data_IF_893571298123
#
_entry.id   IF_893571298123
#
_cell.length_a   1.000
_cell.length_b   1.000
_cell.length_c   1.000
_cell.angle_alpha   90.00
_cell.angle_beta   90.00
_cell.angle_gamma   90.00
#
_symmetry.space_group_name_H-M   'P 1'
#
loop_
_entity.id
_entity.type
_entity.pdbx_description
1 polymer ?
#
# COMPACT_ATOMS: atom_id res chain seq x y z
N UNK A 1 -12.12 -27.61 -33.84
CA UNK A 1 -11.17 -27.69 -32.99
C UNK A 1 -11.49 -28.73 -31.64
N UNK A 2 -10.73 -29.52 -31.45
CA UNK A 2 -10.74 -30.20 -29.72
C UNK A 2 -11.20 -29.44 -28.75
N UNK A 3 -11.65 -29.46 -27.56
CA UNK A 3 -12.20 -28.35 -26.43
C UNK A 3 -11.04 -28.96 -26.03
N UNK A 4 -10.23 -27.49 -25.89
CA UNK A 4 -9.04 -26.98 -25.13
C UNK A 4 -9.41 -27.40 -23.10
N UNK A 5 -8.32 -28.44 -23.15
CA UNK A 5 -8.74 -29.20 -22.00
C UNK A 5 -8.74 -28.20 -21.11
N UNK A 6 -9.39 -27.94 -20.22
CA UNK A 6 -9.27 -27.03 -18.77
C UNK A 6 -8.83 -27.54 -17.79
N UNK A 7 -7.60 -26.90 -17.32
CA UNK A 7 -6.82 -27.16 -16.02
C UNK A 7 -7.34 -26.68 -15.11
N UNK A 8 -7.48 -28.21 -13.95
CA UNK A 8 -8.11 -28.29 -12.68
C UNK A 8 -7.65 -26.76 -12.23
N UNK A 9 -8.56 -26.27 -11.42
CA UNK A 9 -7.96 -25.17 -10.59
C UNK A 9 -7.58 -25.57 -9.15
N UNK A 10 -6.17 -24.97 -9.07
CA UNK A 10 -5.58 -25.66 -8.17
C UNK A 10 -5.18 -24.44 -6.96
N UNK A 11 -5.35 -24.66 -5.74
CA UNK A 11 -5.19 -23.29 -4.87
C UNK A 11 -3.20 -23.44 -4.38
N UNK A 12 -3.15 -22.26 -4.18
CA UNK A 12 -1.85 -21.62 -3.87
C UNK A 12 -1.33 -22.76 -2.85
N UNK A 13 -0.14 -23.08 -3.32
CA UNK A 13 0.63 -24.18 -2.66
C UNK A 13 1.22 -23.71 -1.44
N UNK A 14 1.81 -22.44 -1.15
CA UNK A 14 2.00 -21.87 -0.03
C UNK A 14 1.38 -21.41 1.31
N UNK A 15 -0.08 -21.46 0.45
CA UNK A 15 -1.27 -21.59 1.56
C UNK A 15 -1.14 -22.74 3.23
N UNK A 16 -1.33 -22.72 4.00
CA UNK A 16 -1.54 -23.52 5.35
C UNK A 16 -2.38 -24.62 5.11
N UNK A 17 -2.33 -25.75 4.94
CA UNK A 17 -3.18 -26.87 4.62
C UNK A 17 -3.93 -27.15 6.14
N UNK A 18 -5.53 -27.33 6.39
CA UNK A 18 -6.12 -27.47 7.88
C UNK A 18 -6.69 -28.94 7.69
N UNK A 19 -6.34 -30.27 7.70
CA UNK A 19 -6.84 -31.58 7.23
C UNK A 19 -8.00 -31.85 8.54
N UNK A 20 -9.15 -31.64 7.66
CA UNK A 20 -10.40 -32.27 8.46
C UNK A 20 -10.91 -33.80 7.99
N UNK A 21 -10.53 -34.67 8.95
CA UNK A 21 -10.61 -36.10 8.73
C UNK A 21 -12.40 -36.08 9.19
N UNK A 22 -13.01 -36.25 8.23
CA UNK A 22 -14.76 -36.78 8.43
C UNK A 22 -14.78 -38.22 8.21
N UNK A 23 -14.89 -39.05 10.16
CA UNK A 23 -14.53 -40.42 10.09
C UNK A 23 -16.70 -41.04 9.97
N UNK A 24 -16.61 -42.06 9.66
CA UNK A 24 -17.99 -42.80 9.17
C UNK A 24 -18.29 -42.95 10.79
N UNK A 25 -19.74 -42.28 11.27
CA UNK A 25 -19.83 -43.16 12.37
C UNK A 25 -19.81 -44.58 13.03
N UNK A 26 -19.73 -45.13 12.02
CA UNK A 26 -19.15 -46.91 13.17
C UNK A 26 -18.80 -47.33 11.81
N UNK A 27 -16.65 -47.90 11.93
CA UNK A 27 -16.41 -48.83 11.03
C UNK A 27 -16.68 -50.26 10.98
N UNK A 28 -17.63 -51.01 12.11
CA UNK A 28 -17.97 -52.14 12.17
C UNK A 28 -18.33 -52.95 11.09
N UNK A 29 -17.71 -53.88 10.60
CA UNK A 29 -18.54 -54.72 9.14
C UNK A 29 -20.07 -54.99 9.60
N UNK A 30 -20.74 -54.75 8.51
CA UNK A 30 -21.78 -55.00 8.53
C UNK A 30 -22.17 -56.57 8.66
N UNK A 31 -20.86 -57.86 8.29
CA UNK A 31 -20.83 -59.09 7.85
C UNK A 31 -20.39 -59.55 9.58
N UNK A 32 -20.23 -58.85 10.37
CA UNK A 32 -19.68 -58.79 11.88
C UNK A 32 -18.08 -59.54 12.00
N UNK A 33 -17.12 -59.35 11.04
CA UNK A 33 -16.05 -59.91 10.84
C UNK A 33 -15.35 -58.90 11.52
N UNK A 34 -15.97 -58.02 12.46
CA UNK A 34 -15.05 -57.05 12.88
C UNK A 34 -15.11 -55.48 12.47
N UNK A 35 -14.30 -54.85 12.58
CA UNK A 35 -13.53 -53.73 11.79
C UNK A 35 -13.16 -53.10 10.79
N UNK A 36 -13.84 -52.18 9.63
CA UNK A 36 -13.12 -52.21 8.01
C UNK A 36 -12.19 -51.23 8.72
N UNK A 37 -11.23 -52.17 7.25
CA UNK A 37 -9.71 -51.39 7.89
C UNK A 37 -10.22 -50.29 6.12
N UNK A 38 -8.96 -49.08 6.33
CA UNK A 38 -8.73 -47.92 5.38
C UNK A 38 -8.03 -48.47 4.44
N UNK A 39 -8.49 -48.12 3.25
CA UNK A 39 -8.64 -48.53 1.78
C UNK A 39 -7.90 -47.30 1.05
N UNK A 40 -8.63 -46.01 1.39
CA UNK A 40 -8.07 -45.03 0.52
C UNK A 40 -9.01 -44.03 0.88
N UNK A 41 -8.74 -42.68 0.26
CA UNK A 41 -9.31 -41.42 0.29
C UNK A 41 -9.56 -41.01 -0.81
N UNK A 42 -11.15 -39.84 -0.25
CA UNK A 42 -10.99 -38.97 -1.18
C UNK A 42 -10.62 -37.41 -1.06
N UNK A 43 -10.11 -36.53 -1.44
CA UNK A 43 -9.51 -35.30 -1.12
C UNK A 43 -10.11 -34.17 -1.81
N UNK A 44 -10.60 -33.14 -1.09
CA UNK A 44 -11.66 -32.26 -1.58
C UNK A 44 -10.41 -30.41 -1.35
N UNK A 45 -10.13 -30.12 -1.65
CA UNK A 45 -9.14 -28.47 -1.24
C UNK A 45 -10.35 -27.84 -1.13
N UNK A 46 -10.58 -26.65 -0.07
CA UNK A 46 -11.59 -25.57 -0.07
C UNK A 46 -10.59 -24.46 0.68
N UNK A 47 -10.50 -23.36 -0.09
CA UNK A 47 -10.08 -22.04 0.97
C UNK A 47 -10.75 -21.62 1.60
N UNK A 48 -10.56 -21.23 2.96
CA UNK A 48 -10.88 -21.19 3.96
C UNK A 48 -10.47 -19.74 4.42
N UNK A 49 -11.04 -19.09 5.41
CA UNK A 49 -10.55 -17.42 5.69
C UNK A 49 -10.91 -17.45 7.22
N UNK A 50 -10.16 -17.26 8.38
CA UNK A 50 -9.96 -16.91 9.30
C UNK A 50 -9.73 -15.33 9.54
N UNK A 51 -10.90 -14.84 10.26
CA UNK A 51 -10.62 -13.48 10.26
C UNK A 51 -9.33 -12.96 11.26
N UNK A 52 -9.05 -11.67 10.87
CA UNK A 52 -8.60 -10.94 11.81
C UNK A 52 -8.77 -10.89 12.94
N UNK A 53 -7.87 -11.52 14.28
CA UNK A 53 -8.55 -11.19 15.66
C UNK A 53 -7.47 -10.04 15.85
N UNK A 54 -8.37 -9.07 16.94
CA UNK A 54 -7.88 -7.83 17.15
C UNK A 54 -7.39 -8.11 18.85
N UNK A 55 -5.76 -8.41 19.76
CA UNK A 55 -5.96 -8.09 20.51
C UNK A 55 -5.20 -6.96 21.53
N UNK A 56 -5.45 -7.34 22.43
CA UNK A 56 -4.42 -5.96 23.20
C UNK A 56 -3.56 -6.18 24.14
N UNK A 57 -2.13 -5.56 23.56
CA UNK A 57 -0.70 -5.70 24.12
C UNK A 57 -0.87 -5.04 25.66
N UNK A 58 -0.58 -5.55 26.54
CA UNK A 58 -0.58 -5.49 27.95
C UNK A 58 1.36 -5.22 28.52
N UNK A 59 1.62 -3.71 28.26
CA UNK A 59 2.87 -3.95 28.63
C UNK A 59 3.48 -3.38 30.12
N UNK A 60 3.45 -4.45 30.84
CA UNK A 60 3.71 -4.36 32.24
C UNK A 60 5.66 -4.14 32.53
N UNK A 61 5.69 -2.58 33.05
CA UNK A 61 7.06 -2.33 33.89
C UNK A 61 6.90 -2.33 35.26
N UNK A 62 7.30 -3.38 35.86
CA UNK A 62 7.86 -3.13 37.32
C UNK A 62 8.41 -2.26 37.72
N UNK A 63 7.88 -1.86 39.41
CA UNK A 63 8.80 -1.11 39.71
C UNK A 63 9.43 -2.07 40.59
N UNK A 64 10.75 -1.75 41.13
CA UNK A 64 11.79 -2.29 42.27
C UNK A 64 12.37 -1.41 43.06
N UNK A 65 12.05 -1.68 44.81
CA UNK A 65 12.63 -0.54 45.60
C UNK A 65 13.60 -1.23 46.41
N UNK A 66 14.57 -1.04 47.19
CA UNK A 66 15.30 -1.32 48.23
C UNK A 66 14.53 -2.06 49.49
N UNK A 67 14.19 -3.20 49.99
CA UNK A 67 13.37 -3.12 51.29
C UNK A 67 13.55 -2.63 52.53
N UNK A 68 15.04 -2.00 52.73
CA UNK A 68 15.76 -1.55 53.56
C UNK A 68 15.81 0.05 53.13
N UNK A 69 15.38 0.62 52.12
CA UNK A 69 15.54 1.94 52.23
C UNK A 69 16.52 3.05 51.50
N UNK A 70 17.44 1.98 51.11
CA UNK A 70 18.94 2.42 51.20
C UNK A 70 18.98 2.94 49.41
N UNK A 71 18.61 2.68 48.67
CA UNK A 71 18.32 3.17 47.40
C UNK A 71 17.00 3.61 47.02
N UNK A 72 17.03 4.32 45.85
CA UNK A 72 15.83 5.01 45.24
C UNK A 72 14.89 3.77 44.12
N UNK A 73 14.13 4.05 43.69
CA UNK A 73 12.98 2.97 43.24
C UNK A 73 13.53 3.11 41.55
N UNK A 74 13.64 1.65 40.82
CA UNK A 74 14.14 1.77 39.52
C UNK A 74 13.02 0.60 39.02
N UNK A 75 12.70 1.30 37.76
CA UNK A 75 12.01 0.73 36.39
C UNK A 75 12.54 1.08 34.97
N UNK A 76 12.62 0.05 34.08
CA UNK A 76 12.74 0.42 32.48
C UNK A 76 11.64 1.83 32.18
N UNK A 77 12.50 2.02 31.34
CA UNK A 77 11.97 3.16 30.67
C UNK A 77 10.69 2.45 29.81
N UNK A 78 9.44 3.42 29.71
CA UNK A 78 8.45 3.22 28.10
C UNK A 78 9.40 2.84 26.90
N UNK A 79 8.58 1.69 26.55
CA UNK A 79 8.81 1.67 24.93
C UNK A 79 8.38 2.79 24.38
N UNK A 80 9.07 3.86 22.99
CA UNK A 80 8.53 4.59 22.67
C UNK A 80 7.55 4.23 21.78
N UNK A 81 6.54 4.93 21.26
CA UNK A 81 5.17 4.55 20.53
C UNK A 81 5.20 5.50 19.43
N UNK A 82 5.09 4.95 17.72
CA UNK A 82 4.62 6.25 16.74
C UNK A 82 3.76 7.15 17.09
N UNK A 83 2.02 6.69 17.50
CA UNK A 83 1.33 7.61 18.37
C UNK A 83 1.55 7.15 20.21
N UNK A 84 2.47 8.32 20.48
CA UNK A 84 2.33 8.01 21.98
C UNK A 84 0.65 8.25 22.80
N UNK A 85 0.46 7.89 23.78
CA UNK A 85 -1.10 8.36 24.61
C UNK A 85 -2.00 7.79 23.60
N UNK A 86 -2.20 7.02 22.67
CA UNK A 86 -3.21 6.27 21.79
C UNK A 86 -3.27 4.95 22.01
N UNK A 87 -4.47 4.23 21.47
CA UNK A 87 -4.37 2.69 21.36
C UNK A 87 -3.90 1.73 20.26
N UNK A 88 -3.74 2.50 19.44
CA UNK A 88 -3.12 1.38 18.11
C UNK A 88 -1.70 1.21 18.21
N UNK A 89 -1.40 -0.05 17.81
CA UNK A 89 0.24 -0.51 17.83
C UNK A 89 0.47 -0.22 16.22
N UNK A 90 1.47 -0.24 16.20
CA UNK A 90 2.47 0.05 14.71
C UNK A 90 1.91 -0.90 13.74
N UNK A 91 1.58 -1.63 14.33
CA UNK A 91 1.18 -3.38 13.49
C UNK A 91 -0.35 -2.77 13.04
N UNK A 92 -0.90 -1.86 13.81
CA UNK A 92 -2.73 -1.63 13.63
C UNK A 92 -2.69 -0.48 12.59
N UNK A 93 -1.75 0.23 12.72
CA UNK A 93 -1.36 1.57 12.11
C UNK A 93 -1.09 1.36 9.90
N UNK A 94 -0.36 0.19 10.31
CA UNK A 94 0.06 0.16 8.56
C UNK A 94 -1.04 -1.28 8.58
N UNK A 95 -2.29 -1.81 8.84
CA UNK A 95 -2.74 -2.32 8.37
C UNK A 95 -3.82 -1.74 8.31
N UNK A 96 -4.46 -0.60 8.60
CA UNK A 96 -5.49 0.76 8.65
C UNK A 96 -4.71 1.39 7.33
N UNK A 97 -3.30 1.77 7.11
CA UNK A 97 -3.18 2.44 6.86
C UNK A 97 -3.34 1.46 4.92
N UNK A 98 -2.65 0.05 4.67
CA UNK A 98 -2.74 -0.61 3.86
C UNK A 98 -3.84 -0.87 3.61
N UNK A 99 -5.15 -1.14 4.06
CA UNK A 99 -6.50 -1.38 4.02
C UNK A 99 -7.32 0.02 3.13
N UNK A 100 -7.20 1.00 3.44
CA UNK A 100 -7.09 2.29 3.17
C UNK A 100 -6.83 2.56 1.68
N UNK A 101 -5.09 2.69 1.45
CA UNK A 101 -4.49 2.99 0.61
C UNK A 101 -4.29 1.63 -0.63
N UNK A 102 -4.14 0.63 -0.28
CA UNK A 102 -3.93 -0.20 -0.98
C UNK A 102 -5.02 -1.15 -1.27
N UNK A 103 -5.82 -1.61 -0.53
CA UNK A 103 -7.16 -2.35 -0.43
C UNK A 103 -8.32 -1.43 -0.73
N UNK A 104 -8.56 -0.12 -0.60
CA UNK A 104 -9.26 0.92 -1.35
C UNK A 104 -10.61 0.59 -0.35
N UNK A 105 -10.68 0.35 0.95
CA UNK A 105 -11.19 0.20 1.93
C UNK A 105 -11.09 1.70 2.36
N UNK A 106 -12.65 2.12 2.56
CA UNK A 106 -12.29 3.54 3.30
C UNK A 106 -13.01 3.60 4.36
N UNK A 107 -12.67 4.35 5.68
CA UNK A 107 -12.29 4.33 7.09
C UNK A 107 -13.58 4.55 7.51
N UNK A 108 -14.91 4.70 7.02
CA UNK A 108 -16.05 4.41 7.22
C UNK A 108 -16.25 3.13 7.72
N UNK A 109 -16.11 2.13 6.08
CA UNK A 109 -15.90 0.76 5.94
C UNK A 109 -15.08 0.08 6.81
N UNK A 110 -14.17 0.26 7.60
CA UNK A 110 -13.08 -0.15 8.14
C UNK A 110 -13.35 0.04 9.78
N UNK A 111 -14.57 0.90 10.12
CA UNK A 111 -14.84 0.97 11.69
C UNK A 111 -16.17 0.16 11.82
N UNK A 112 -16.71 -0.26 10.73
CA UNK A 112 -17.72 -0.75 10.53
C UNK A 112 -17.27 -2.28 10.50
N UNK A 113 -16.34 -2.49 9.88
CA UNK A 113 -15.47 -4.01 10.09
C UNK A 113 -15.02 -4.13 11.48
N UNK A 114 -14.47 -3.21 12.19
CA UNK A 114 -13.78 -3.31 13.87
C UNK A 114 -14.80 -3.59 14.49
N UNK A 115 -16.51 -2.92 14.24
CA UNK A 115 -17.35 -3.10 15.19
C UNK A 115 -17.61 -4.34 15.12
N UNK A 116 -17.94 -4.94 14.27
CA UNK A 116 -18.25 -6.40 14.09
C UNK A 116 -17.29 -7.61 14.81
N UNK A 117 -16.13 -7.34 14.67
CA UNK A 117 -15.00 -7.94 15.51
C UNK A 117 -15.15 -7.44 17.02
N UNK A 118 -16.02 -6.86 17.69
CA UNK A 118 -16.25 -6.30 18.90
C UNK A 118 -15.26 -5.02 19.21
N UNK A 119 -14.96 -4.51 18.51
CA UNK A 119 -14.24 -3.16 18.40
C UNK A 119 -14.41 -1.78 18.01
N UNK A 120 -15.84 -1.29 18.39
CA UNK A 120 -16.08 -0.63 17.61
C UNK A 120 -14.85 1.08 18.38
N UNK A 121 -14.99 1.50 16.86
CA UNK A 121 -13.86 2.67 16.78
C UNK A 121 -14.27 3.62 15.59
N UNK A 122 -14.26 4.80 16.08
CA UNK A 122 -15.29 5.77 15.24
C UNK A 122 -14.26 6.23 14.08
N UNK A 123 -15.01 6.43 13.01
CA UNK A 123 -14.31 6.78 12.20
C UNK A 123 -13.22 8.33 11.86
N UNK A 124 -13.45 9.10 13.34
CA UNK A 124 -12.80 10.51 13.10
C UNK A 124 -11.57 9.93 13.93
N UNK A 125 -11.58 9.02 14.78
CA UNK A 125 -10.12 8.62 15.37
C UNK A 125 -9.51 7.94 14.29
N UNK A 126 -9.81 6.73 13.81
CA UNK A 126 -9.18 6.21 12.38
C UNK A 126 -8.72 7.71 11.48
N UNK A 127 -9.43 8.82 11.08
CA UNK A 127 -9.04 9.59 10.33
C UNK A 127 -7.96 10.12 11.32
N UNK A 128 -7.88 10.76 12.43
CA UNK A 128 -6.56 11.17 13.30
C UNK A 128 -5.80 9.94 13.52
N UNK A 129 -5.50 8.96 13.56
CA UNK A 129 -4.54 8.23 13.44
C UNK A 129 -3.87 8.32 12.05
N UNK A 130 -4.60 8.05 11.55
CA UNK A 130 -4.20 8.04 9.82
C UNK A 130 -3.76 9.40 9.36
N UNK A 131 -3.80 10.68 9.86
CA UNK A 131 -3.59 11.83 9.73
C UNK A 131 -2.07 12.17 10.60
N UNK A 132 -1.76 11.64 11.80
CA UNK A 132 -0.60 11.58 12.39
C UNK A 132 0.49 10.78 12.47
N UNK A 133 -0.13 9.97 11.71
CA UNK A 133 0.95 8.51 11.14
C UNK A 133 1.57 8.86 9.76
N UNK A 134 0.42 9.85 9.02
CA UNK A 134 1.41 10.24 8.03
C UNK A 134 2.19 11.64 8.08
N UNK A 135 2.05 12.44 9.19
CA UNK A 135 3.08 13.91 9.30
C UNK A 135 4.33 12.67 9.95
N UNK A 136 3.97 11.75 10.30
CA UNK A 136 5.41 10.89 11.62
C UNK A 136 6.37 10.45 10.24
N UNK A 137 5.49 9.70 9.23
CA UNK A 137 5.95 8.80 7.75
C UNK A 137 6.62 10.24 6.92
N UNK A 138 6.01 11.08 6.77
CA UNK A 138 6.65 12.24 5.81
C UNK A 138 8.69 12.29 5.89
N UNK A 139 9.20 12.10 6.85
CA UNK A 139 10.70 12.07 6.47
C UNK A 139 11.08 10.92 5.62
N UNK A 140 10.47 9.97 5.96
CA UNK A 140 10.67 8.60 5.00
C UNK A 140 10.59 9.23 3.67
N UNK A 141 9.59 9.13 3.50
CA UNK A 141 8.88 9.82 1.78
C UNK A 141 10.06 10.42 1.48
N UNK A 142 10.47 11.87 2.46
CA UNK A 142 10.87 12.38 1.69
C UNK A 142 12.74 11.96 1.27
N UNK A 143 12.88 10.95 2.18
CA UNK A 143 14.33 10.08 2.06
C UNK A 143 14.02 9.40 0.20
N UNK A 144 12.68 8.74 0.43
CA UNK A 144 12.48 7.99 -0.63
C UNK A 144 12.99 9.16 -1.80
N UNK A 145 12.24 10.16 -1.59
CA UNK A 145 12.39 11.31 -3.00
C UNK A 145 13.50 11.52 -3.62
N UNK A 146 14.89 11.62 -2.30
CA UNK A 146 15.67 12.11 -2.59
C UNK A 146 16.74 10.68 -3.29
N UNK A 147 16.35 9.45 -3.13
CA UNK A 147 16.39 8.21 -3.48
C UNK A 147 16.75 8.05 -4.80
N UNK A 148 15.02 8.31 -5.46
CA UNK A 148 14.47 8.29 -6.42
C UNK A 148 15.80 8.93 -7.41
N UNK A 149 15.95 10.41 -7.30
CA UNK A 149 16.73 11.31 -8.30
C UNK A 149 18.06 10.81 -8.24
N UNK A 150 18.59 10.23 -7.15
CA UNK A 150 20.75 10.06 -6.73
C UNK A 150 20.70 9.17 -7.98
N UNK A 151 20.07 8.24 -7.61
CA UNK A 151 20.71 6.65 -8.29
C UNK A 151 19.81 6.44 -9.67
N UNK A 152 19.90 7.55 -10.78
CA UNK A 152 19.05 6.85 -11.90
C UNK A 152 19.09 8.11 -12.71
N UNK A 153 19.00 7.51 -14.26
CA UNK A 153 19.49 8.77 -15.30
C UNK A 153 18.08 8.85 -15.95
N UNK A 154 17.64 8.15 -15.50
CA UNK A 154 15.56 8.35 -15.70
C UNK A 154 14.89 8.62 -14.95
N UNK A 155 13.76 9.43 -14.98
CA UNK A 155 12.60 9.07 -14.09
C UNK A 155 11.33 9.09 -14.93
N UNK A 156 10.01 8.62 -14.72
CA UNK A 156 8.73 8.82 -15.70
C UNK A 156 8.01 9.83 -14.36
N UNK A 157 7.13 10.78 -15.21
CA UNK A 157 6.74 11.55 -14.27
C UNK A 157 5.22 11.46 -15.20
N UNK A 158 4.36 12.14 -14.38
CA UNK A 158 2.75 11.80 -14.62
C UNK A 158 1.82 12.59 -13.52
N UNK A 159 1.31 13.05 -13.71
CA UNK A 159 0.24 14.02 -13.05
C UNK A 159 -1.24 13.18 -13.42
N UNK A 160 -1.52 12.80 -12.07
CA UNK A 160 -3.44 12.35 -12.08
C UNK A 160 -3.86 12.94 -10.80
N UNK A 161 -5.17 13.19 -11.86
CA UNK A 161 -6.32 14.63 -10.88
C UNK A 161 -6.70 13.63 -9.69
N UNK A 162 -7.45 14.31 -8.63
CA UNK A 162 -8.02 13.51 -7.68
C UNK A 162 -9.02 14.75 -7.03
N UNK A 163 -10.47 14.51 -6.86
CA UNK A 163 -11.43 15.25 -6.18
C UNK A 163 -10.52 16.03 -4.74
N UNK A 164 -10.34 16.89 -4.30
CA UNK A 164 -9.86 17.41 -2.81
C UNK A 164 -11.36 18.32 -1.81
N UNK A 165 -11.59 17.98 -1.04
CA UNK A 165 -12.32 19.12 -0.70
C UNK A 165 -11.66 20.51 -0.18
N UNK A 166 -12.82 21.69 -0.78
CA UNK A 166 -12.56 22.85 -0.15
C UNK A 166 -13.20 23.41 0.68
N UNK A 167 -12.75 23.51 1.90
CA UNK A 167 -13.26 23.77 3.06
C UNK A 167 -14.17 25.29 2.60
N UNK A 168 -14.95 25.14 3.15
CA UNK A 168 -16.12 26.95 3.00
C UNK A 168 -16.50 26.86 2.00
N UNK A 169 -16.74 26.31 1.08
CA UNK A 169 -17.63 25.83 -0.24
C UNK A 169 -18.59 25.02 -0.67
N UNK A 170 -18.31 24.15 0.07
CA UNK A 170 -19.05 22.91 0.16
C UNK A 170 -19.20 21.98 -1.03
N UNK A 171 -17.82 22.24 -1.69
CA UNK A 171 -17.51 21.38 -3.51
C UNK A 171 -16.21 20.83 -3.13
N UNK A 172 -15.82 19.96 -3.89
CA UNK A 172 -14.54 20.04 -4.20
C UNK A 172 -13.80 20.46 -5.28
N UNK A 173 -12.68 20.38 -5.51
CA UNK A 173 -11.19 21.25 -6.05
C UNK A 173 -10.92 20.01 -6.88
N UNK A 174 -10.19 20.05 -8.17
CA UNK A 174 -9.21 19.56 -8.73
C UNK A 174 -7.83 19.82 -8.39
N UNK A 175 -7.54 18.52 -7.54
CA UNK A 175 -5.90 18.53 -6.62
C UNK A 175 -5.07 17.65 -8.08
N UNK A 176 -3.71 17.63 -7.88
CA UNK A 176 -3.39 16.53 -8.84
C UNK A 176 -1.96 15.66 -8.11
N UNK A 177 -1.62 14.74 -7.93
CA UNK A 177 -1.18 13.79 -7.43
C UNK A 177 0.05 13.46 -8.62
N UNK A 178 1.37 14.08 -8.77
CA UNK A 178 2.58 13.96 -9.14
C UNK A 178 2.60 13.07 -8.85
N UNK A 179 2.97 12.06 -9.51
CA UNK A 179 3.63 10.23 -9.68
C UNK A 179 5.39 10.94 -10.02
N UNK A 180 6.05 10.78 -9.27
CA UNK A 180 7.78 10.62 -9.81
C UNK A 180 7.92 8.83 -9.39
N UNK A 181 8.43 8.51 -10.56
CA UNK A 181 8.71 6.74 -10.56
C UNK A 181 10.37 6.04 -11.32
N UNK A 182 10.76 5.98 -10.51
CA UNK A 182 11.80 4.64 -11.58
C UNK A 182 11.15 3.48 -11.53
N UNK A 183 11.39 2.44 -13.03
CA UNK A 183 11.35 1.07 -12.83
C UNK A 183 12.27 0.81 -14.46
N UNK A 184 13.27 0.24 -13.59
CA UNK A 184 14.03 0.02 -14.88
C UNK A 184 14.52 -1.52 -14.57
N UNK A 185 13.63 -2.15 -14.38
CA UNK A 185 13.06 -3.86 -14.58
C UNK A 185 12.93 -3.94 -16.01
N UNK A 186 12.34 -2.84 -17.08
CA UNK A 186 11.78 -3.52 -18.66
C UNK A 186 13.50 -3.39 -19.68
N UNK A 187 14.12 -2.70 -18.77
CA UNK A 187 15.78 -2.22 -19.54
C UNK A 187 16.38 -2.96 -18.89
N UNK A 188 16.55 -3.89 -17.61
CA UNK A 188 17.69 -4.42 -17.34
C UNK A 188 18.02 -3.63 -15.93
N UNK A 189 17.91 -2.73 -16.18
CA UNK A 189 18.75 -1.64 -14.63
C UNK A 189 18.66 -2.80 -13.47
N UNK A 190 19.58 -2.37 -12.58
CA UNK A 190 19.52 -3.29 -11.59
C UNK A 190 19.24 -1.98 -10.39
N UNK A 191 18.28 -1.03 -10.41
CA UNK A 191 18.44 -0.06 -9.36
C UNK A 191 16.15 -0.48 -8.78
N UNK A 192 16.19 -0.37 -7.52
CA UNK A 192 15.06 -0.94 -7.29
C UNK A 192 13.60 -0.08 -7.69
N UNK A 193 12.71 -0.59 -7.77
CA UNK A 193 11.71 0.33 -8.63
C UNK A 193 11.30 1.15 -7.43
N UNK A 194 10.62 2.04 -7.45
CA UNK A 194 9.68 3.24 -6.43
C UNK A 194 8.81 4.03 -7.16
N UNK A 195 8.34 4.61 -6.56
CA UNK A 195 7.31 5.92 -6.56
C UNK A 195 7.17 6.74 -5.43
N UNK A 196 6.76 7.80 -5.60
CA UNK A 196 6.61 9.14 -4.82
C UNK A 196 5.77 9.39 -5.03
N UNK A 197 4.65 10.38 -4.47
CA UNK A 197 3.63 11.01 -4.81
C UNK A 197 3.58 12.60 -4.06
N UNK A 198 3.72 13.35 -5.05
CA UNK A 198 3.62 14.75 -4.71
C UNK A 198 2.40 15.15 -4.99
N UNK A 199 1.49 15.68 -4.12
CA UNK A 199 0.41 16.31 -3.85
C UNK A 199 1.02 17.92 -4.13
N UNK A 200 0.05 19.14 -5.36
CA UNK A 200 0.13 19.59 -5.91
C UNK A 200 -1.33 20.59 -6.00
N UNK A 201 -1.71 21.95 -5.79
CA UNK A 201 -3.10 22.65 -5.80
C UNK A 201 -2.64 22.21 -7.57
N UNK A 202 -2.21 22.12 -8.13
CA UNK A 202 -2.25 22.54 -9.68
C UNK A 202 -1.31 21.87 -10.60
N UNK A 203 -1.28 21.88 -11.94
CA UNK A 203 -0.12 21.57 -12.64
C UNK A 203 0.50 22.24 -13.80
N UNK A 204 0.88 23.61 -12.64
CA UNK A 204 1.98 24.08 -13.41
C UNK A 204 2.91 23.29 -13.44
N UNK A 205 4.04 24.26 -14.54
CA UNK A 205 5.71 23.95 -14.65
C UNK A 205 6.30 24.05 -13.64
N UNK A 206 6.05 24.92 -12.82
CA UNK A 206 6.72 25.66 -11.65
C UNK A 206 6.66 24.39 -10.65
N UNK A 207 5.75 23.64 -10.35
CA UNK A 207 5.53 22.17 -9.47
C UNK A 207 6.42 20.67 -10.58
N UNK A 208 6.06 21.09 -11.68
CA UNK A 208 7.26 20.07 -12.26
C UNK A 208 9.03 20.41 -12.03
N UNK A 209 8.90 21.63 -11.67
CA UNK A 209 10.32 22.20 -11.61
C UNK A 209 10.98 22.16 -10.37
N UNK A 210 10.18 22.25 -9.47
CA UNK A 210 10.82 22.32 -7.86
C UNK A 210 10.90 20.50 -7.03
N UNK A 211 9.75 19.72 -7.95
CA UNK A 211 9.37 18.24 -7.59
C UNK A 211 10.83 18.11 -8.29
N UNK A 212 11.25 18.24 -9.74
CA UNK A 212 12.69 17.40 -10.16
C UNK A 212 13.67 18.49 -10.09
N UNK A 213 13.77 19.80 -8.82
CA UNK A 213 15.27 20.07 -8.48
C UNK A 213 16.03 19.04 -8.31
N UNK A 214 17.73 19.54 -8.37
CA UNK A 214 18.52 18.66 -8.43
C UNK A 214 18.22 17.25 -9.25
N UNK A 215 17.69 16.90 -10.03
CA UNK A 215 17.55 15.69 -11.24
C UNK A 215 18.27 16.32 -12.74
N UNK A 216 19.35 15.75 -12.97
CA UNK A 216 19.43 15.63 -14.36
C UNK A 216 19.33 14.48 -15.01
N UNK A 217 19.26 14.38 -16.40
CA UNK A 217 18.70 13.38 -16.97
C UNK A 217 17.55 13.27 -17.92
N UNK A 218 17.00 11.78 -18.28
CA UNK A 218 15.53 12.09 -19.37
C UNK A 218 14.69 11.79 -18.18
N UNK A 219 13.46 12.37 -18.52
CA UNK A 219 11.98 12.14 -18.02
C UNK A 219 11.27 11.75 -19.28
N UNK A 220 10.45 10.41 -18.45
CA UNK A 220 9.38 9.94 -19.73
C UNK A 220 7.95 10.68 -19.04
N UNK A 221 7.42 11.45 -20.21
CA UNK A 221 6.32 12.42 -19.64
C UNK A 221 5.37 12.11 -21.07
N UNK A 222 4.18 13.01 -20.47
CA UNK A 222 3.12 12.95 -21.11
C UNK A 222 2.50 13.73 -22.51
N UNK A 223 3.83 14.28 -22.55
CA UNK A 223 3.83 15.46 -23.67
C UNK A 223 2.91 17.01 -23.46
N UNK A 224 3.17 16.95 -22.35
CA UNK A 224 1.93 18.13 -21.75
C UNK A 224 3.22 19.42 -21.96
N UNK A 225 2.59 20.46 -22.25
CA UNK A 225 3.82 21.80 -22.54
C UNK A 225 4.33 22.39 -21.02
N UNK A 226 3.96 22.05 -20.16
CA UNK A 226 4.13 22.37 -19.01
C UNK A 226 5.30 21.64 -18.38
N UNK A 227 6.07 20.54 -19.14
CA UNK A 227 7.42 20.33 -19.19
C UNK A 227 8.09 20.94 -19.92
N UNK A 228 8.17 21.61 -21.07
CA UNK A 228 8.99 22.04 -22.03
C UNK A 228 10.19 23.19 -21.39
N UNK A 229 9.78 23.76 -20.48
CA UNK A 229 10.70 24.86 -20.03
C UNK A 229 11.67 24.51 -19.14
N UNK A 230 11.98 22.93 -18.76
CA UNK A 230 12.67 21.71 -18.18
C UNK A 230 13.76 21.83 -18.56
N UNK A 231 13.29 21.41 -20.23
CA UNK A 231 14.64 20.86 -21.36
C UNK A 231 15.35 22.19 -21.88
N UNK A 232 15.42 23.32 -21.17
CA UNK A 232 15.89 24.53 -21.90
C UNK A 232 16.77 24.79 -20.86
N UNK A 233 18.17 25.81 -21.44
CA UNK A 233 19.30 25.91 -20.25
C UNK A 233 18.85 27.55 -19.58
N UNK A 234 17.68 27.80 -19.23
CA UNK A 234 17.33 28.66 -18.82
C UNK A 234 17.05 27.80 -17.11
N UNK A 235 16.75 26.32 -17.37
CA UNK A 235 16.20 25.57 -16.35
C UNK A 235 16.67 26.05 -14.92
N UNK A 236 16.27 26.54 -13.97
CA UNK A 236 17.02 26.37 -12.53
C UNK A 236 16.51 25.30 -11.84
N UNK A 237 17.75 25.01 -10.88
CA UNK A 237 17.47 23.86 -9.88
C UNK A 237 18.42 22.19 -10.87
N UNK A 238 19.21 22.51 -11.51
CA UNK A 238 19.85 21.53 -12.41
C UNK A 238 20.15 21.94 -14.64
N UNK A 239 20.68 20.64 -14.93
CA UNK A 239 20.87 21.16 -16.31
C UNK A 239 19.74 20.19 -16.94
N UNK A 240 19.50 20.78 -18.35
CA UNK A 240 18.51 20.70 -19.37
C UNK A 240 18.25 19.49 -19.25
N UNK A 241 16.63 19.29 -19.34
CA UNK A 241 16.21 17.47 -18.91
C UNK A 241 15.96 17.41 -20.35
N UNK A 242 16.39 15.75 -20.70
CA UNK A 242 15.88 15.15 -22.15
C UNK A 242 14.33 14.61 -22.00
N UNK A 243 13.26 15.56 -22.60
CA UNK A 243 12.08 14.47 -22.64
C UNK A 243 12.02 13.65 -23.23
N UNK A 244 11.43 12.53 -22.58
CA UNK A 244 11.25 11.46 -23.89
C UNK A 244 9.25 11.67 -23.55
N UNK A 245 8.84 10.74 -24.69
CA UNK A 245 7.16 11.10 -24.60
C UNK A 245 6.55 9.65 -24.55
N UNK A 246 5.65 10.12 -23.98
CA UNK A 246 5.15 8.08 -23.42
C UNK A 246 4.40 7.85 -24.47
N UNK A 247 4.55 6.67 -25.49
CA UNK A 247 3.62 6.27 -25.85
C UNK A 247 2.67 5.75 -25.79
N UNK A 248 2.53 4.93 -24.96
CA UNK A 248 1.14 5.09 -24.70
C UNK A 248 0.34 6.10 -24.20
N UNK A 249 0.56 7.71 -23.64
CA UNK A 249 -0.02 8.65 -23.96
C UNK A 249 -0.61 8.68 -25.46
N UNK A 250 0.82 8.78 -26.51
CA UNK A 250 0.37 8.62 -27.83
C UNK A 250 -1.05 8.15 -28.15
N UNK A 251 -0.47 6.46 -28.19
CA UNK A 251 -1.78 5.44 -28.82
C UNK A 251 -2.98 6.21 -28.10
N UNK A 252 -3.02 6.31 -26.85
CA UNK A 252 -4.56 6.89 -25.84
C UNK A 252 -4.93 8.05 -27.15
N UNK A 253 -4.33 9.06 -27.65
CA UNK A 253 -5.08 10.54 -28.45
C UNK A 253 -5.40 9.94 -29.42
N UNK A 254 -4.57 8.88 -30.16
CA UNK A 254 -4.66 7.82 -31.76
C UNK A 254 -5.97 7.48 -31.90
N UNK A 255 -6.36 6.57 -30.76
CA UNK A 255 -7.13 5.86 -30.54
C UNK A 255 -8.73 7.08 -30.14
N UNK A 256 -8.66 7.83 -29.38
CA UNK A 256 -9.80 8.88 -29.30
C UNK A 256 -10.27 9.71 -30.26
N UNK A 257 -8.82 9.85 -31.01
CA UNK A 257 -9.14 10.54 -32.60
C UNK A 257 -9.83 9.69 -33.61
N UNK A 258 -9.85 8.06 -33.42
CA UNK A 258 -10.56 7.40 -34.42
C UNK A 258 -12.26 8.24 -34.45
N UNK A 259 -12.81 8.25 -35.71
CA UNK A 259 -14.03 8.30 -35.77
C UNK A 259 -15.04 7.04 -35.12
N UNK A 260 -15.94 7.23 -33.99
CA UNK A 260 -16.86 6.31 -33.81
C UNK A 260 -17.68 6.08 -34.49
N UNK A 261 -18.16 6.87 -35.73
CA UNK A 261 -18.79 6.27 -36.94
C UNK A 261 -17.93 6.87 -38.27
N UNK A 262 -18.37 5.62 -39.26
CA UNK A 262 -18.28 6.02 -40.69
C UNK A 262 -19.56 5.52 -40.77
#
# INVERSE_FOLDING_TARGET
SPRKERKARVLPANLPRVERVIEPLSIACPCGCGDMVRIGEDTTERLDYIPASYRVIVTIRPKYACPKGRTGVVQAKAPAHLLEGSWPTEALLAQIAVSKHSEHMPLNRQAVVMARHGVPIDRSVLADWMGRTGALIAPVVDHMAMMLKQDCSQLYVDETTAPILDPGRGKTKTGYLWAVLRDDRGWGGSAPPGVVFHYRPGRSGEYAAEILDGFNGTIQVDAYGGYSHLATPKRAGGDPLRLAFCWAHGRRKLIKATPKKG
#
